data_IF_727082812160
#
_entry.id   IF_727082812160
#
_cell.length_a   1.000
_cell.length_b   1.000
_cell.length_c   1.000
_cell.angle_alpha   90.00
_cell.angle_beta   90.00
_cell.angle_gamma   90.00
#
_symmetry.space_group_name_H-M   'P 1'
#
loop_
_entity.id
_entity.type
_entity.pdbx_description
1 polymer ?
#
# COMPACT_ATOMS: atom_id res chain seq x y z
N UNK A 1 4.66 25.15 26.19
CA UNK A 1 4.74 23.93 25.12
C UNK A 1 5.13 22.56 25.53
N UNK A 2 4.08 21.71 25.56
CA UNK A 2 4.31 20.47 26.17
C UNK A 2 4.85 19.61 25.02
N UNK A 3 6.43 19.34 25.72
CA UNK A 3 6.92 17.74 24.39
C UNK A 3 6.13 16.54 24.79
N UNK A 4 5.41 16.21 23.65
CA UNK A 4 4.93 15.10 23.48
C UNK A 4 5.58 13.71 23.32
N UNK A 5 5.82 13.09 24.49
CA UNK A 5 6.97 11.91 24.39
C UNK A 5 6.54 10.85 23.52
N UNK A 6 6.64 10.62 22.46
CA UNK A 6 6.80 9.74 21.51
C UNK A 6 7.23 8.23 22.41
N UNK A 7 6.73 7.04 22.94
CA UNK A 7 7.03 5.78 23.60
C UNK A 7 6.83 5.32 22.33
N UNK A 8 8.05 4.88 21.20
CA UNK A 8 7.81 4.08 20.24
C UNK A 8 7.95 2.65 20.92
N UNK A 9 7.12 1.74 21.10
CA UNK A 9 7.02 -0.01 21.45
C UNK A 9 8.31 -0.08 20.34
N UNK A 10 8.85 -1.21 20.76
CA UNK A 10 10.20 -1.91 20.26
C UNK A 10 9.33 -2.58 19.08
N UNK A 11 9.87 -2.52 18.30
CA UNK A 11 9.41 -2.92 16.74
C UNK A 11 9.20 -4.54 16.79
N UNK A 12 8.11 -4.74 16.54
CA UNK A 12 7.26 -6.03 16.63
C UNK A 12 8.21 -6.90 14.74
N UNK A 13 8.19 -7.60 14.61
CA UNK A 13 8.86 -7.99 12.97
C UNK A 13 8.68 -7.61 11.73
N UNK A 14 7.57 -5.86 11.42
CA UNK A 14 7.03 -5.96 10.09
C UNK A 14 8.45 -5.91 9.04
N UNK A 15 10.01 -6.50 9.31
CA UNK A 15 10.23 -6.31 8.22
C UNK A 15 10.66 -7.92 7.66
N UNK A 16 10.35 -9.02 7.78
CA UNK A 16 10.63 -10.31 7.47
C UNK A 16 9.75 -11.24 6.72
N UNK A 17 8.37 -10.60 6.65
CA UNK A 17 7.30 -10.83 5.61
C UNK A 17 7.73 -10.09 4.12
N UNK A 18 8.43 -10.91 3.32
CA UNK A 18 7.90 -10.59 1.90
C UNK A 18 6.80 -11.02 1.41
N UNK A 19 6.29 -10.13 0.14
CA UNK A 19 4.97 -9.87 -0.64
C UNK A 19 5.53 -9.76 -1.69
N UNK A 20 4.47 -10.04 -3.11
CA UNK A 20 4.59 -9.89 -4.22
C UNK A 20 3.51 -8.05 -4.74
N UNK A 21 4.14 -7.40 -5.47
CA UNK A 21 3.75 -6.55 -6.01
C UNK A 21 3.97 -5.91 -7.18
N UNK A 22 3.48 -4.70 -7.86
CA UNK A 22 3.64 -4.35 -9.29
C UNK A 22 4.41 -2.53 -8.46
N UNK A 23 5.77 -2.54 -9.59
CA UNK A 23 6.01 -1.10 -9.44
C UNK A 23 6.54 -0.90 -10.88
N UNK A 24 6.68 0.60 -10.77
CA UNK A 24 7.15 1.20 -11.93
C UNK A 24 8.34 2.36 -11.27
N UNK A 25 9.70 1.62 -12.21
CA UNK A 25 11.01 1.93 -11.54
C UNK A 25 11.35 3.19 -12.62
N UNK A 26 10.42 4.06 -13.78
CA UNK A 26 11.12 4.29 -14.68
C UNK A 26 10.67 5.98 -14.61
N UNK A 27 9.51 5.71 -14.21
CA UNK A 27 8.78 7.37 -14.13
C UNK A 27 8.58 7.38 -12.65
N UNK A 28 9.35 8.77 -12.51
CA UNK A 28 9.12 9.60 -11.07
C UNK A 28 7.89 10.36 -11.19
N UNK A 29 7.58 10.87 -9.89
CA UNK A 29 6.39 12.02 -9.57
C UNK A 29 4.92 12.43 -10.47
N UNK A 30 4.99 10.91 -11.19
CA UNK A 30 3.44 10.43 -12.00
C UNK A 30 3.47 11.28 -13.39
N UNK A 31 4.45 12.13 -13.20
CA UNK A 31 4.82 12.90 -14.96
C UNK A 31 4.82 12.09 -15.93
N UNK A 32 4.18 12.36 -17.12
CA UNK A 32 3.96 11.70 -18.60
C UNK A 32 2.74 10.67 -18.13
N UNK A 33 1.45 11.29 -17.95
CA UNK A 33 0.47 10.48 -18.14
C UNK A 33 0.25 8.97 -18.95
N UNK A 34 0.38 10.01 -20.51
CA UNK A 34 0.83 8.57 -21.61
C UNK A 34 1.72 7.61 -21.16
N UNK A 35 2.67 7.66 -20.09
CA UNK A 35 4.08 6.51 -20.27
C UNK A 35 3.35 5.68 -19.09
N UNK A 36 2.38 6.12 -17.90
CA UNK A 36 2.14 5.38 -16.74
C UNK A 36 1.12 4.02 -17.22
N UNK A 37 0.88 4.00 -18.51
CA UNK A 37 -0.50 3.01 -19.37
C UNK A 37 0.73 2.21 -20.15
N UNK A 38 2.01 2.07 -20.23
CA UNK A 38 2.93 1.52 -20.95
C UNK A 38 3.20 0.37 -19.97
N UNK A 39 2.66 -1.04 -20.38
CA UNK A 39 2.78 -2.23 -19.82
C UNK A 39 4.12 -2.79 -19.71
N UNK A 40 5.10 -2.48 -20.34
CA UNK A 40 6.41 -2.74 -20.25
C UNK A 40 7.18 -2.15 -19.25
N UNK A 41 6.64 -1.12 -18.59
CA UNK A 41 6.99 0.30 -17.56
C UNK A 41 6.49 -0.69 -15.99
N UNK A 42 6.06 -1.25 -16.22
CA UNK A 42 5.76 -2.32 -15.01
C UNK A 42 6.38 -3.77 -14.76
N UNK A 43 6.70 -3.84 -13.26
CA UNK A 43 7.67 -4.89 -13.32
C UNK A 43 6.84 -5.74 -11.70
N UNK A 44 7.28 -7.00 -11.91
CA UNK A 44 7.06 -7.56 -10.91
C UNK A 44 7.63 -7.47 -9.77
N UNK A 45 7.85 -7.09 -8.36
CA UNK A 45 8.56 -6.80 -7.23
C UNK A 45 8.65 -7.16 -6.67
N UNK A 46 9.20 -7.85 -5.47
CA UNK A 46 8.85 -8.78 -4.06
C UNK A 46 9.86 -8.14 -2.96
N UNK A 47 9.24 -7.52 -1.96
CA UNK A 47 9.40 -6.45 -1.23
C UNK A 47 8.74 -6.70 0.66
N UNK A 48 8.95 -6.05 1.33
CA UNK A 48 8.48 -5.56 2.27
C UNK A 48 7.77 -4.39 2.65
N UNK A 49 6.82 -3.81 3.48
CA UNK A 49 6.22 -2.72 3.71
C UNK A 49 7.41 -1.34 4.20
N UNK A 50 8.30 -1.84 4.47
CA UNK A 50 9.19 -0.91 4.18
C UNK A 50 9.99 -0.61 3.21
N UNK A 51 10.58 -2.14 2.31
CA UNK A 51 10.57 -1.49 0.55
C UNK A 51 9.54 -0.80 -0.05
N UNK A 52 8.54 -1.04 -0.07
CA UNK A 52 7.06 -0.66 -0.79
C UNK A 52 7.05 1.00 -0.17
N UNK A 53 7.09 1.02 1.25
CA UNK A 53 7.34 2.61 1.54
C UNK A 53 7.96 3.20 0.67
N UNK A 54 9.54 3.24 0.62
CA UNK A 54 10.51 3.47 0.06
C UNK A 54 10.11 3.83 -1.23
N UNK A 55 9.82 3.04 -1.80
CA UNK A 55 9.12 3.25 -3.33
C UNK A 55 8.46 4.24 -3.52
N UNK A 56 6.98 4.07 -2.53
CA UNK A 56 6.32 5.54 -2.77
C UNK A 56 6.80 6.43 -2.53
N UNK A 57 7.78 6.98 -1.80
CA UNK A 57 8.38 8.32 -1.28
C UNK A 57 9.62 8.97 -2.38
N UNK A 58 9.64 7.97 -2.98
CA UNK A 58 10.45 8.09 -3.99
C UNK A 58 9.57 8.94 -5.10
N UNK A 59 8.24 8.93 -5.09
CA UNK A 59 7.21 9.54 -5.85
C UNK A 59 6.78 8.40 -7.22
N UNK A 60 7.63 7.14 -6.95
CA UNK A 60 7.58 6.51 -7.97
C UNK A 60 5.96 5.38 -7.58
N UNK A 61 5.21 4.80 -8.88
CA UNK A 61 3.91 4.53 -9.19
C UNK A 61 3.97 3.09 -8.80
N UNK A 62 3.23 2.45 -7.88
CA UNK A 62 3.18 1.48 -7.13
C UNK A 62 1.66 0.54 -7.78
N UNK A 63 1.59 -0.71 -8.08
CA UNK A 63 0.29 -0.99 -8.38
C UNK A 63 0.04 -2.59 -7.41
N UNK A 64 -1.37 -3.15 -6.32
CA UNK A 64 -0.89 -4.07 -5.94
C UNK A 64 -0.96 -5.43 -6.79
N UNK A 65 -1.57 -5.23 -8.46
CA UNK A 65 -1.31 -6.47 -9.40
C UNK A 65 -0.18 -5.69 -10.73
N UNK A 66 0.13 -6.76 -11.03
CA UNK A 66 0.71 -6.51 -12.84
C UNK A 66 -0.49 -6.07 -13.71
N UNK A 67 0.26 -5.00 -14.79
CA UNK A 67 -0.77 -5.21 -16.01
C UNK A 67 0.11 -6.02 -17.07
N UNK A 68 -0.49 -6.72 -17.30
CA UNK A 68 -0.07 -7.79 -18.64
C UNK A 68 0.09 -7.09 -19.87
N UNK A 69 1.42 -6.97 -20.53
CA UNK A 69 1.67 -5.94 -21.50
C UNK A 69 0.95 -6.38 -22.76
N UNK A 70 -0.02 -7.56 -23.43
CA UNK A 70 -0.75 -8.03 -24.53
C UNK A 70 -2.42 -7.95 -23.58
N UNK A 71 -2.78 -7.92 -22.77
CA UNK A 71 -3.95 -7.78 -22.53
C UNK A 71 -4.67 -6.25 -22.17
N UNK A 72 -6.03 -5.95 -22.10
CA UNK A 72 -7.44 -5.13 -22.03
C UNK A 72 -7.18 -5.49 -20.62
N UNK A 73 -6.49 -4.59 -19.71
CA UNK A 73 -6.88 -3.91 -18.28
C UNK A 73 -7.69 -5.28 -17.31
N UNK A 74 -7.83 -6.47 -17.44
CA UNK A 74 -9.00 -7.17 -16.65
C UNK A 74 -8.00 -8.59 -16.35
N UNK A 75 -8.51 -8.76 -14.93
CA UNK A 75 -8.97 -10.29 -14.47
C UNK A 75 -7.67 -10.85 -13.58
N UNK A 76 -6.24 -11.60 -15.18
CA UNK A 76 -5.54 -12.42 -14.61
C UNK A 76 -4.42 -12.17 -13.54
N UNK A 77 -4.16 -10.90 -14.01
CA UNK A 77 -3.23 -9.84 -12.74
C UNK A 77 -3.14 -10.04 -11.34
N UNK A 78 -4.83 -9.84 -11.06
CA UNK A 78 -5.21 -9.62 -9.74
C UNK A 78 -4.73 -10.61 -8.99
N UNK A 79 -4.94 -11.85 -9.56
CA UNK A 79 -4.21 -12.84 -8.74
C UNK A 79 -3.09 -13.57 -8.51
N UNK A 80 -2.02 -12.38 -8.81
CA UNK A 80 -0.58 -12.19 -8.13
C UNK A 80 -0.48 -11.61 -7.35
N UNK A 81 -0.88 -10.48 -6.75
CA UNK A 81 -0.89 -9.46 -5.73
C UNK A 81 -1.14 -10.12 -4.36
N UNK A 82 -0.23 -10.36 -3.52
CA UNK A 82 -0.62 -10.53 -2.15
C UNK A 82 -0.52 -9.42 -1.40
N UNK A 83 -0.95 -8.40 -1.55
CA UNK A 83 -1.60 -7.16 -1.32
C UNK A 83 -2.82 -6.74 -1.82
N UNK A 84 -4.11 -5.93 -1.10
CA UNK A 84 -4.94 -5.28 -1.08
C UNK A 84 -4.77 -3.82 -0.60
N UNK A 85 -5.38 -3.08 -2.18
CA UNK A 85 -5.40 -1.45 -1.12
C UNK A 85 -6.63 -1.01 -1.46
N UNK A 86 -7.06 -0.47 -0.09
CA UNK A 86 -8.42 0.53 -0.25
C UNK A 86 -8.00 1.97 0.27
N UNK A 87 -8.56 2.91 -1.31
CA UNK A 87 -8.41 4.21 -1.48
C UNK A 87 -9.74 4.42 -0.57
N UNK A 88 -9.42 5.27 0.87
CA UNK A 88 -10.58 6.33 1.42
C UNK A 88 -10.52 7.43 1.21
N UNK A 89 -11.87 7.88 0.85
CA UNK A 89 -11.79 9.27 -0.05
C UNK A 89 -12.76 9.86 0.93
N UNK A 90 -13.03 11.36 1.62
CA UNK A 90 -13.73 12.03 2.13
C UNK A 90 -14.82 11.92 3.49
N UNK A 91 -14.28 10.13 3.82
CA UNK A 91 -15.19 9.72 4.63
C UNK A 91 -14.64 9.62 6.46
N UNK A 92 -13.03 9.17 6.64
CA UNK A 92 -12.33 8.89 7.39
C UNK A 92 -11.34 9.63 7.11
N UNK A 93 -10.48 10.76 8.65
CA UNK A 93 -9.34 10.88 8.59
C UNK A 93 -7.95 9.71 8.81
N UNK A 94 -6.98 10.09 8.66
CA UNK A 94 -6.24 9.18 8.53
C UNK A 94 -6.09 8.51 10.25
N UNK A 95 -5.84 9.36 11.27
CA UNK A 95 -5.87 9.32 12.75
C UNK A 95 -7.18 8.76 12.89
N UNK A 96 -8.69 9.01 12.31
CA UNK A 96 -9.45 8.07 12.73
C UNK A 96 -9.45 6.57 11.98
N UNK A 97 -8.89 6.50 11.38
CA UNK A 97 -7.99 4.83 10.61
C UNK A 97 -7.56 4.16 11.64
N UNK A 98 -6.03 4.86 12.01
CA UNK A 98 -5.46 4.22 12.71
C UNK A 98 -5.84 3.68 14.11
N UNK A 99 -7.14 4.62 14.56
CA UNK A 99 -7.74 4.27 15.93
C UNK A 99 -8.91 2.60 15.37
N UNK A 100 -9.11 2.82 14.03
CA UNK A 100 -10.33 1.79 13.94
C UNK A 100 -9.30 0.02 14.27
N UNK A 101 -9.85 -0.78 14.81
CA UNK A 101 -9.19 -1.81 15.44
C UNK A 101 -9.12 -2.99 14.58
N UNK A 102 -9.88 -2.85 13.11
CA UNK A 102 -9.13 -3.86 12.15
C UNK A 102 -7.90 -3.50 11.52
N UNK A 103 -8.00 -1.92 11.46
CA UNK A 103 -7.02 -1.31 10.60
C UNK A 103 -5.88 -1.13 11.49
N UNK A 104 -5.63 -0.96 13.00
CA UNK A 104 -4.26 -0.87 13.31
C UNK A 104 -4.39 -2.41 13.55
N UNK A 105 -4.71 -3.54 13.42
CA UNK A 105 -4.28 -4.60 13.49
C UNK A 105 -3.59 -5.48 12.08
N UNK A 106 -4.19 -5.03 11.11
CA UNK A 106 -3.93 -5.55 9.85
C UNK A 106 -3.31 -4.89 8.81
N UNK A 107 -3.63 -3.50 9.11
CA UNK A 107 -3.08 -2.77 7.89
C UNK A 107 -1.35 -2.57 7.90
N UNK A 108 -0.78 -2.81 6.98
CA UNK A 108 1.12 -2.83 6.93
C UNK A 108 1.20 -1.43 6.67
N UNK A 109 0.25 -0.76 6.12
CA UNK A 109 1.05 0.64 5.33
C UNK A 109 0.34 1.53 4.62
N UNK A 110 -0.52 3.00 5.75
CA UNK A 110 -1.09 4.10 5.52
C UNK A 110 -0.42 4.96 4.42
N UNK A 111 -1.10 5.65 3.14
CA UNK A 111 -0.19 6.35 2.43
C UNK A 111 -1.34 7.82 2.80
N UNK A 112 -0.82 8.48 2.96
CA UNK A 112 -1.62 10.33 2.70
C UNK A 112 -1.23 10.25 1.30
N UNK A 113 -2.74 10.84 0.65
CA UNK A 113 -2.37 11.59 -0.76
C UNK A 113 -2.17 12.80 -0.62
N UNK A 114 -0.95 13.36 -2.09
CA UNK A 114 -0.68 14.14 -2.13
C UNK A 114 -1.70 15.84 -2.79
N UNK A 115 -3.22 14.97 -2.59
CA UNK A 115 -4.31 15.96 -2.63
C UNK A 115 -4.93 15.91 -1.71
N UNK A 116 -4.99 15.54 0.06
CA UNK A 116 -5.79 15.28 1.22
C UNK A 116 -5.57 16.63 1.40
N UNK A 117 -6.81 16.70 2.23
CA UNK A 117 -6.51 18.20 2.71
C UNK A 117 -7.48 17.85 4.00
N UNK A 118 -7.28 18.80 5.17
CA UNK A 118 -8.34 18.33 6.26
C UNK A 118 -9.83 18.86 6.13
N UNK A 119 -10.38 18.92 4.93
CA UNK A 119 -11.59 19.21 5.04
C UNK A 119 -12.17 17.87 4.01
N UNK A 120 -11.06 17.31 3.15
CA UNK A 120 -10.98 16.20 1.86
C UNK A 120 -9.77 15.17 2.41
N UNK A 121 -9.86 14.28 3.55
CA UNK A 121 -8.73 13.90 3.56
C UNK A 121 -9.29 12.21 2.64
N UNK A 122 -7.51 12.55 2.32
CA UNK A 122 -7.60 11.20 1.09
C UNK A 122 -6.61 10.77 1.33
N UNK A 123 -6.73 9.17 1.42
CA UNK A 123 -5.69 8.42 2.10
C UNK A 123 -5.77 6.83 1.54
N UNK A 124 -4.61 5.94 1.33
CA UNK A 124 -4.79 4.65 0.79
C UNK A 124 -4.24 3.81 1.92
N UNK A 125 -4.75 2.59 2.60
CA UNK A 125 -4.57 1.61 3.41
C UNK A 125 -3.96 0.61 2.48
N UNK A 126 -2.85 -0.09 2.53
CA UNK A 126 -2.33 -1.55 1.68
C UNK A 126 -2.42 -2.15 3.07
N UNK A 127 -3.18 -3.87 2.94
CA UNK A 127 -2.94 -4.52 3.87
C UNK A 127 -2.55 -5.92 2.65
N UNK A 128 -1.65 -6.73 3.38
CA UNK A 128 -1.29 -7.66 2.98
C UNK A 128 -2.37 -8.83 3.18
N UNK A 129 -2.25 -10.09 2.22
CA UNK A 129 -3.24 -11.11 2.28
C UNK A 129 -2.40 -12.62 2.13
N UNK A 130 -2.76 -13.36 2.82
CA UNK A 130 -1.89 -14.90 2.67
C UNK A 130 -1.83 -15.75 2.19
N UNK A 131 -2.24 -15.07 0.64
CA UNK A 131 -2.18 -15.75 -0.55
C UNK A 131 -2.57 -14.97 -1.70
N UNK A 132 -2.08 -15.25 -2.90
CA UNK A 132 -2.72 -14.26 -4.18
C UNK A 132 -4.73 -14.83 -4.27
N UNK A 133 -5.31 -14.28 -4.10
CA UNK A 133 -6.80 -14.25 -4.47
C UNK A 133 -8.00 -14.92 -2.78
N UNK A 134 -6.84 -15.13 -1.81
CA UNK A 134 -7.20 -15.31 -0.60
C UNK A 134 -8.27 -14.45 -0.03
N UNK A 135 -8.68 -13.13 -0.35
CA UNK A 135 -9.50 -12.42 0.38
C UNK A 135 -10.75 -12.78 1.12
N UNK A 136 -10.97 -13.89 0.93
CA UNK A 136 -12.73 -14.76 0.83
C UNK A 136 -11.93 -15.91 2.40
N UNK A 137 -10.56 -15.44 2.36
CA UNK A 137 -10.10 -16.34 4.03
C UNK A 137 -10.01 -15.95 4.90
N UNK A 138 -10.46 -16.18 6.17
CA UNK A 138 -10.29 -15.43 7.64
C UNK A 138 -9.07 -14.99 7.74
N UNK A 139 -8.60 -13.86 7.86
CA UNK A 139 -7.09 -12.96 8.41
C UNK A 139 -6.42 -13.47 8.99
N UNK A 140 -6.69 -15.11 9.98
CA UNK A 140 -5.86 -15.71 10.70
C UNK A 140 -4.26 -15.53 10.28
N UNK A 141 -3.42 -15.07 10.96
CA UNK A 141 -2.07 -14.47 10.72
C UNK A 141 -1.32 -13.27 10.24
N UNK A 142 -2.37 -12.32 10.05
CA UNK A 142 -2.04 -10.51 9.34
C UNK A 142 -1.52 -9.88 11.01
N UNK A 143 -0.61 -10.28 12.09
CA UNK A 143 -0.45 -9.36 12.78
C UNK A 143 0.65 -8.17 11.98
N UNK A 144 0.20 -6.96 12.20
CA UNK A 144 1.53 -6.28 11.91
C UNK A 144 1.00 -4.77 12.02
N UNK A 145 1.71 -4.10 12.74
CA UNK A 145 1.33 -2.42 13.19
C UNK A 145 1.19 -1.62 11.77
N UNK A 146 0.21 -0.51 11.65
CA UNK A 146 0.43 0.24 10.56
C UNK A 146 1.80 0.98 10.86
N UNK A 147 2.48 0.91 9.36
CA UNK A 147 3.33 1.71 8.53
C UNK A 147 2.50 3.29 8.11
N UNK A 148 2.87 4.34 8.77
CA UNK A 148 2.32 5.50 7.96
C UNK A 148 3.12 6.45 6.98
N UNK A 149 3.32 6.58 6.01
CA UNK A 149 4.00 7.21 4.83
C UNK A 149 3.49 8.99 4.56
#
# INVERSE_FOLDING_TARGET
MQKVSSSRTPGSAQGAFKFKYSANFEFCDKTGADKLSHAHAWRQAEGNFTDLATHISKGLPWMPALLDSGSNRKKTASNYAEVIAADIDDDWTIQQAKDHPFVAAHCGLGIESSSSTSERPKFRLVFRLAAPGSWAQSPAGLAGGCLIC
#
